data_IF_049124483788
#
_entry.id   IF_049124483788
#
_cell.length_a   1.000
_cell.length_b   1.000
_cell.length_c   1.000
_cell.angle_alpha   90.00
_cell.angle_beta   90.00
_cell.angle_gamma   90.00
#
_symmetry.space_group_name_H-M   'P 1'
#
loop_
_entity.id
_entity.type
_entity.pdbx_description
1 polymer ?
#
# COMPACT_ATOMS: atom_id res chain seq x y z
N UNK A 1 -5.34 -1.89 13.73
CA UNK A 1 -6.52 -2.42 14.36
C UNK A 1 -5.74 -3.42 15.12
N UNK A 2 -4.71 -4.45 14.67
CA UNK A 2 -3.51 -5.02 15.07
C UNK A 2 -2.99 -4.36 16.57
N UNK A 3 -2.44 -3.42 16.66
CA UNK A 3 -1.83 -2.50 17.60
C UNK A 3 -3.31 -2.89 18.64
N UNK A 4 -3.90 -1.90 18.46
CA UNK A 4 -4.82 -1.74 19.34
C UNK A 4 -5.72 -3.27 20.25
N UNK A 5 -5.65 -4.55 19.59
CA UNK A 5 -5.70 -6.12 19.74
C UNK A 5 -4.28 -6.08 21.06
N UNK A 6 -3.52 -5.77 20.64
CA UNK A 6 -1.90 -6.58 21.25
C UNK A 6 -2.44 -5.51 22.98
N UNK A 7 -2.33 -4.69 22.24
CA UNK A 7 -2.16 -3.67 24.19
C UNK A 7 -3.35 -4.39 24.99
N UNK A 8 -4.56 -4.57 23.88
CA UNK A 8 -5.58 -5.14 25.60
C UNK A 8 -5.48 -6.29 26.03
N UNK A 9 -4.63 -7.43 24.86
CA UNK A 9 -4.35 -8.89 25.46
C UNK A 9 -2.71 -7.91 26.62
N UNK A 10 -2.13 -7.46 26.53
CA UNK A 10 -1.10 -7.39 27.29
C UNK A 10 -1.33 -6.60 28.84
N UNK A 11 -2.51 -5.66 28.79
CA UNK A 11 -3.12 -5.31 30.02
C UNK A 11 -4.05 -6.22 30.36
N UNK A 12 -4.45 -7.26 29.69
CA UNK A 12 -5.44 -8.74 30.24
C UNK A 12 -4.58 -9.60 31.11
N UNK A 13 -3.28 -9.60 30.46
CA UNK A 13 -2.23 -10.84 30.52
C UNK A 13 -1.26 -10.13 32.23
N UNK A 14 -0.85 -9.42 32.09
CA UNK A 14 -0.01 -8.46 33.37
C UNK A 14 -0.85 -7.35 33.95
N UNK A 15 -1.97 -7.58 34.52
CA UNK A 15 -2.86 -6.65 34.96
C UNK A 15 -2.26 -5.78 36.36
N UNK A 16 -1.42 -6.60 37.07
CA UNK A 16 -0.65 -6.60 38.13
C UNK A 16 0.84 -6.09 38.46
N UNK A 17 1.09 -6.69 37.66
CA UNK A 17 2.60 -5.90 37.05
C UNK A 17 3.11 -4.70 36.65
N UNK A 18 3.48 -3.77 36.49
CA UNK A 18 3.55 -2.66 36.28
C UNK A 18 4.83 -2.13 35.34
N UNK A 19 5.60 -3.24 35.45
CA UNK A 19 7.30 -3.32 34.91
C UNK A 19 6.86 -4.04 33.57
N UNK A 20 6.36 -5.06 33.80
CA UNK A 20 6.03 -6.07 32.99
C UNK A 20 5.08 -5.76 31.70
N UNK A 21 3.91 -4.93 32.11
CA UNK A 21 3.55 -4.29 31.16
C UNK A 21 3.88 -3.08 30.42
N UNK A 22 4.77 -2.27 31.04
CA UNK A 22 5.89 -1.18 30.29
C UNK A 22 6.58 -2.07 29.74
N UNK A 23 7.70 -2.84 29.82
CA UNK A 23 8.77 -3.99 28.93
C UNK A 23 7.86 -4.37 28.01
N UNK A 24 6.71 -5.09 27.92
CA UNK A 24 5.73 -5.65 26.85
C UNK A 24 5.83 -4.76 25.99
N UNK A 25 4.85 -3.19 26.86
CA UNK A 25 4.70 -1.95 25.62
C UNK A 25 6.08 -1.78 24.78
N UNK A 26 7.14 -1.52 25.51
CA UNK A 26 8.74 -1.48 24.79
C UNK A 26 8.86 -2.35 23.39
N UNK A 27 8.68 -3.45 24.06
CA UNK A 27 8.83 -4.61 23.07
C UNK A 27 8.36 -4.82 21.62
N UNK A 28 7.05 -4.29 22.10
CA UNK A 28 6.00 -4.25 20.76
C UNK A 28 6.46 -2.87 20.07
N UNK A 29 6.30 -1.88 20.82
CA UNK A 29 7.21 -0.64 20.10
C UNK A 29 8.68 -0.55 19.30
N UNK A 30 9.50 -1.45 19.80
CA UNK A 30 10.36 -1.67 19.33
C UNK A 30 10.39 -2.31 17.78
N UNK A 31 9.47 -3.86 18.00
CA UNK A 31 8.81 -4.40 16.42
C UNK A 31 8.25 -3.81 15.63
N UNK A 32 7.73 -2.37 16.11
CA UNK A 32 6.95 -1.46 14.84
C UNK A 32 8.21 -0.40 15.03
N UNK A 33 9.07 -0.16 15.50
CA UNK A 33 10.27 0.67 14.65
C UNK A 33 11.31 -0.34 14.00
N UNK A 34 11.11 -1.39 13.72
CA UNK A 34 12.03 -2.35 13.01
C UNK A 34 11.31 -2.04 11.71
N UNK A 35 9.72 -2.39 12.13
CA UNK A 35 9.22 -2.95 10.83
C UNK A 35 8.86 -0.96 10.05
N UNK A 36 9.31 -0.41 10.74
CA UNK A 36 9.52 1.09 9.96
C UNK A 36 10.48 1.28 8.88
N UNK A 37 11.64 0.64 9.52
CA UNK A 37 12.91 0.60 8.36
C UNK A 37 12.72 -0.13 6.85
N UNK A 38 11.22 -0.98 6.81
CA UNK A 38 11.27 -1.75 5.72
C UNK A 38 10.78 -1.04 4.53
N UNK A 39 10.78 -0.09 3.47
CA UNK A 39 10.24 0.84 2.44
C UNK A 39 8.90 0.61 2.48
N UNK A 40 8.44 -0.20 1.87
CA UNK A 40 7.29 -0.99 1.62
C UNK A 40 6.02 -0.45 2.73
N UNK A 41 6.20 -0.63 3.97
CA UNK A 41 5.21 -0.59 4.95
C UNK A 41 5.81 0.35 6.21
N UNK A 42 6.89 1.26 5.26
CA UNK A 42 7.70 2.46 6.70
C UNK A 42 6.46 3.28 6.98
N UNK A 43 5.39 3.75 6.70
CA UNK A 43 4.36 4.77 7.23
C UNK A 43 3.25 3.89 7.80
N UNK A 44 3.13 2.44 7.73
CA UNK A 44 1.95 1.49 8.65
C UNK A 44 3.19 1.27 10.08
N UNK A 45 4.59 0.90 9.72
CA UNK A 45 5.59 1.05 10.78
C UNK A 45 5.27 1.83 11.68
N UNK A 46 5.40 3.15 10.89
CA UNK A 46 5.40 4.78 11.80
C UNK A 46 4.31 5.07 12.48
N UNK A 47 3.64 4.55 12.11
CA UNK A 47 1.50 5.19 12.56
C UNK A 47 1.39 3.80 13.96
N UNK A 48 1.67 2.54 13.78
CA UNK A 48 2.06 1.30 14.42
C UNK A 48 2.60 1.68 15.76
N UNK A 49 3.67 2.87 15.15
CA UNK A 49 4.28 2.55 16.90
C UNK A 49 3.94 4.09 17.74
N UNK A 50 3.72 5.21 16.84
CA UNK A 50 3.09 6.20 17.22
C UNK A 50 1.53 5.64 18.43
N UNK A 51 0.87 4.86 17.39
CA UNK A 51 -0.20 4.97 18.24
C UNK A 51 -0.29 3.85 19.50
N UNK A 52 0.83 2.65 19.50
CA UNK A 52 1.40 2.14 20.64
C UNK A 52 1.98 2.80 21.88
N UNK A 53 2.69 4.10 21.12
CA UNK A 53 3.40 5.04 22.03
C UNK A 53 2.31 5.86 23.09
N UNK A 54 1.48 6.24 22.06
CA UNK A 54 0.28 7.14 22.95
C UNK A 54 -0.56 5.85 23.97
N UNK A 55 -0.80 4.74 23.56
CA UNK A 55 -1.45 3.91 24.13
C UNK A 55 -0.61 3.60 25.26
N UNK A 56 0.82 3.86 25.38
CA UNK A 56 1.33 2.66 26.57
C UNK A 56 1.88 3.98 27.24
N UNK A 57 1.72 5.17 26.94
CA UNK A 57 2.16 6.41 27.82
C UNK A 57 0.63 6.75 28.72
N UNK A 58 -0.12 6.99 27.88
CA UNK A 58 -1.37 6.66 28.72
C UNK A 58 -1.90 6.00 29.67
N UNK A 59 -1.37 4.77 29.98
CA UNK A 59 -1.64 3.70 30.58
C UNK A 59 -0.60 3.61 31.88
N UNK A 60 0.71 4.22 31.35
CA UNK A 60 1.68 4.29 32.56
C UNK A 60 1.00 5.25 33.42
N UNK A 61 0.75 6.71 32.76
CA UNK A 61 0.45 7.15 33.86
C UNK A 61 -1.13 7.91 33.98
N UNK A 62 -2.21 6.84 33.74
CA UNK A 62 -3.05 7.04 34.67
C UNK A 62 -3.59 5.63 35.46
N UNK A 63 -2.72 4.70 36.36
CA UNK A 63 -2.55 3.83 37.07
C UNK A 63 -2.47 3.90 38.50
N UNK A 64 -3.85 5.39 38.81
CA UNK A 64 -4.17 4.89 39.96
C UNK A 64 -5.71 4.23 40.30
N UNK A 65 -6.15 3.55 39.25
CA UNK A 65 -7.20 3.61 39.52
C UNK A 65 -7.54 1.64 39.38
N UNK A 66 -8.74 1.25 39.42
CA UNK A 66 -8.73 -0.18 39.75
C UNK A 66 -9.58 -0.81 38.73
N UNK A 67 -8.87 -2.27 38.49
CA UNK A 67 -8.94 -3.08 37.20
C UNK A 67 -10.03 -2.81 35.98
N UNK A 68 -11.47 -2.80 36.78
CA UNK A 68 -12.28 -2.03 36.04
C UNK A 68 -12.03 -1.09 34.83
N UNK A 69 -11.55 0.05 35.44
CA UNK A 69 -10.90 1.54 34.80
C UNK A 69 -9.99 1.23 33.40
N UNK A 70 -8.73 0.61 34.41
CA UNK A 70 -8.19 -0.35 33.05
C UNK A 70 -8.57 -0.29 31.68
N UNK A 71 -9.47 -1.43 32.06
CA UNK A 71 -10.06 -2.26 30.86
C UNK A 71 -10.95 -1.18 30.13
N UNK A 72 -11.52 0.10 30.97
CA UNK A 72 -12.36 0.85 29.90
C UNK A 72 -11.92 2.02 29.78
N UNK A 73 -10.35 1.86 30.00
CA UNK A 73 -9.69 3.01 29.22
C UNK A 73 -9.12 2.64 28.22
N UNK A 74 -8.68 1.18 28.10
CA UNK A 74 -7.94 0.42 27.12
C UNK A 74 -9.49 0.91 26.19
N UNK A 75 -10.92 0.06 26.34
CA UNK A 75 -11.64 -0.34 25.36
C UNK A 75 -11.87 1.18 24.96
N UNK A 76 -11.94 2.75 25.59
CA UNK A 76 -12.29 3.73 24.41
C UNK A 76 -11.20 3.81 23.57
N UNK A 77 -9.79 3.40 24.40
CA UNK A 77 -9.06 3.83 22.81
C UNK A 77 -8.82 2.72 21.85
N UNK A 78 -9.38 1.53 21.99
CA UNK A 78 -9.81 0.81 20.61
C UNK A 78 -10.74 1.46 20.05
N UNK A 79 -11.56 2.07 20.69
CA UNK A 79 -12.79 2.91 19.43
C UNK A 79 -12.14 4.12 19.18
N UNK A 80 -11.72 4.85 19.74
CA UNK A 80 -11.30 5.97 19.37
C UNK A 80 -10.46 6.21 18.30
N UNK A 81 -9.65 4.87 18.05
CA UNK A 81 -8.40 4.35 16.76
C UNK A 81 -9.39 4.28 15.98
N UNK A 82 -10.43 3.04 15.94
CA UNK A 82 -11.02 2.21 15.31
C UNK A 82 -11.34 4.22 14.11
N UNK A 83 -12.19 4.96 15.10
CA UNK A 83 -12.98 5.86 14.59
C UNK A 83 -12.19 6.77 13.80
N UNK A 84 -11.02 6.87 14.20
CA UNK A 84 -9.42 7.91 13.43
C UNK A 84 -9.68 7.10 12.69
N UNK A 85 -9.23 5.87 12.18
CA UNK A 85 -9.30 5.00 10.56
C UNK A 85 -10.22 4.95 9.92
N UNK A 86 -11.52 5.24 10.43
CA UNK A 86 -12.62 5.37 9.61
C UNK A 86 -12.95 6.73 8.77
N UNK A 87 -12.64 7.67 9.73
CA UNK A 87 -12.35 9.34 9.71
C UNK A 87 -11.19 9.11 8.22
N UNK A 88 -10.10 8.81 8.78
CA UNK A 88 -9.43 8.87 7.84
C UNK A 88 -9.27 8.24 6.80
N UNK A 89 -9.93 7.19 6.47
CA UNK A 89 -10.23 5.71 5.52
C UNK A 89 -11.28 6.93 4.78
N UNK A 90 -12.31 7.50 4.85
CA UNK A 90 -13.56 8.40 4.22
C UNK A 90 -13.05 9.69 3.88
N UNK A 91 -12.32 10.30 4.26
CA UNK A 91 -11.69 11.38 4.31
C UNK A 91 -10.46 11.69 2.80
N UNK A 92 -9.48 10.38 3.12
CA UNK A 92 -9.12 9.99 2.17
C UNK A 92 -9.19 9.50 1.08
N UNK A 93 -10.27 9.03 0.66
CA UNK A 93 -11.16 8.63 -0.56
C UNK A 93 -11.65 9.54 -1.04
N UNK A 94 -12.13 10.52 -0.32
CA UNK A 94 -12.99 12.06 -0.49
C UNK A 94 -11.98 13.13 -1.10
N UNK A 95 -10.62 13.25 -0.69
CA UNK A 95 -9.50 14.01 -1.54
C UNK A 95 -8.73 13.71 -2.25
N UNK A 96 -9.15 12.15 -2.51
CA UNK A 96 -7.65 11.74 -3.78
C UNK A 96 -8.95 10.69 -4.26
N UNK A 97 -9.60 11.25 -5.04
CA UNK A 97 -10.68 10.29 -5.80
C UNK A 97 -9.95 9.50 -7.06
N UNK A 98 -9.28 10.13 -7.52
CA UNK A 98 -8.77 9.22 -8.98
C UNK A 98 -7.31 8.67 -8.82
N UNK A 99 -6.78 8.12 -8.00
CA UNK A 99 -5.72 7.58 -7.63
C UNK A 99 -5.38 6.32 -8.02
N UNK A 100 -6.37 5.27 -7.83
CA UNK A 100 -6.18 3.88 -8.82
C UNK A 100 -6.09 3.93 -10.39
N UNK A 101 -6.89 4.84 -10.50
CA UNK A 101 -7.29 5.08 -11.89
C UNK A 101 -6.43 5.83 -13.15
N UNK A 102 -5.44 6.86 -12.34
CA UNK A 102 -4.10 7.81 -12.89
C UNK A 102 -2.98 6.52 -12.64
N UNK A 103 -2.98 5.65 -11.60
CA UNK A 103 -1.78 4.75 -11.42
C UNK A 103 -1.98 4.18 -12.86
N UNK A 104 -3.63 3.66 -13.06
CA UNK A 104 -3.58 2.68 -14.11
C UNK A 104 -3.09 3.00 -15.22
N UNK A 105 -3.23 4.01 -15.71
CA UNK A 105 -3.46 5.00 -16.60
C UNK A 105 -1.76 5.45 -17.16
N UNK A 106 -0.84 5.89 -16.23
CA UNK A 106 0.36 5.59 -16.08
C UNK A 106 0.69 4.51 -16.51
N UNK A 107 0.84 3.33 -15.96
CA UNK A 107 1.24 2.20 -15.95
C UNK A 107 1.04 1.39 -17.06
N UNK A 108 -0.15 1.60 -17.96
CA UNK A 108 -0.59 1.47 -19.42
C UNK A 108 0.20 2.43 -20.27
N UNK A 109 0.47 3.78 -19.87
CA UNK A 109 1.38 4.48 -20.83
C UNK A 109 2.40 3.97 -21.02
N UNK A 110 2.94 3.53 -19.81
CA UNK A 110 4.47 2.63 -19.84
C UNK A 110 5.09 1.58 -20.52
N UNK A 111 3.37 0.37 -20.02
CA UNK A 111 3.18 -0.27 -21.04
C UNK A 111 3.39 -0.60 -22.61
N UNK A 112 2.66 0.62 -23.08
CA UNK A 112 2.58 0.84 -24.40
C UNK A 112 3.89 1.39 -25.22
N UNK A 113 4.24 1.97 -24.43
CA UNK A 113 5.56 2.96 -24.74
C UNK A 113 6.94 2.06 -24.85
N UNK A 114 6.91 0.98 -23.85
CA UNK A 114 7.88 -0.67 -24.05
C UNK A 114 7.33 -1.09 -24.99
N UNK A 115 6.06 -1.35 -25.59
CA UNK A 115 5.86 -2.47 -26.71
C UNK A 115 6.56 -1.77 -27.71
N UNK A 116 5.73 -0.11 -27.97
CA UNK A 116 6.43 0.10 -28.75
C UNK A 116 8.02 0.25 -29.34
N UNK A 117 8.71 0.61 -28.04
CA UNK A 117 10.30 0.84 -28.38
C UNK A 117 10.62 -0.92 -28.65
N UNK A 118 10.32 -1.94 -28.18
CA UNK A 118 10.81 -3.19 -28.52
C UNK A 118 10.29 -3.60 -29.86
N UNK A 119 9.22 -2.87 -30.94
CA UNK A 119 8.76 -3.02 -32.40
C UNK A 119 10.14 -2.22 -32.87
N UNK A 120 10.14 -1.00 -32.60
CA UNK A 120 11.12 -0.09 -32.85
C UNK A 120 12.74 -0.84 -33.26
N UNK A 121 12.96 -1.64 -32.01
CA UNK A 121 14.39 -2.52 -32.49
C UNK A 121 14.30 -3.89 -33.13
N UNK A 122 13.25 -4.38 -33.00
CA UNK A 122 13.08 -5.23 -34.19
C UNK A 122 13.22 -4.88 -35.33
N UNK A 123 12.47 -3.89 -36.09
CA UNK A 123 12.66 -3.03 -36.87
C UNK A 123 13.71 -2.56 -37.38
N UNK A 124 14.35 -2.00 -36.49
CA UNK A 124 16.26 -1.46 -36.73
C UNK A 124 17.08 -3.01 -37.10
N UNK A 125 16.44 -3.82 -36.34
CA UNK A 125 17.38 -4.89 -36.46
C UNK A 125 17.11 -5.95 -37.67
N UNK A 126 15.73 -5.80 -38.27
CA UNK A 126 15.34 -6.73 -39.84
C UNK A 126 15.61 -5.73 -41.07
N UNK A 127 16.31 -4.12 -40.72
CA UNK A 127 16.57 -2.98 -41.77
C UNK A 127 18.37 -3.27 -41.72
N UNK A 128 18.75 -3.49 -40.23
CA UNK A 128 20.69 -3.79 -40.58
C UNK A 128 20.89 -4.82 -41.04
N UNK A 129 20.25 -6.24 -40.47
CA UNK A 129 20.07 -7.87 -41.15
C UNK A 129 20.00 -7.86 -42.96
N UNK A 130 19.15 -6.37 -43.70
CA UNK A 130 19.11 -6.81 -44.92
C UNK A 130 19.81 -5.63 -45.88
N UNK A 131 20.49 -4.86 -44.75
CA UNK A 131 22.15 -4.46 -45.11
C UNK A 131 23.67 -4.37 -45.16
N UNK A 132 23.41 -5.67 -44.19
CA UNK A 132 24.95 -6.45 -43.82
C UNK A 132 24.59 -7.95 -44.67
N UNK A 133 25.09 -8.20 -45.86
CA UNK A 133 24.89 -9.30 -46.81
C UNK A 133 26.00 -10.21 -45.84
N UNK A 134 26.37 -10.30 -45.00
CA UNK A 134 27.66 -11.14 -44.04
C UNK A 134 26.58 -12.06 -43.38
N UNK A 135 27.30 -13.25 -42.98
CA UNK A 135 26.76 -14.77 -42.61
C UNK A 135 27.65 -14.32 -41.45
N UNK A 136 26.78 -14.92 -39.96
CA UNK A 136 27.15 -14.42 -38.70
C UNK A 136 27.73 -13.31 -37.90
N UNK A 137 26.32 -12.96 -38.03
CA UNK A 137 26.15 -12.18 -36.48
C UNK A 137 25.46 -13.25 -35.48
N UNK A 138 25.60 -13.37 -34.77
CA UNK A 138 24.74 -13.84 -33.31
C UNK A 138 23.86 -12.71 -32.85
N UNK A 139 23.13 -12.86 -33.57
CA UNK A 139 22.05 -11.84 -33.22
C UNK A 139 21.33 -12.70 -31.64
N UNK A 140 21.92 -11.65 -30.58
CA UNK A 140 21.30 -12.03 -29.32
C UNK A 140 19.40 -12.28 -29.11
N UNK A 141 19.10 -12.83 -29.31
CA UNK A 141 17.55 -12.95 -29.26
C UNK A 141 16.78 -12.70 -28.05
N UNK A 142 17.17 -11.05 -28.01
CA UNK A 142 16.11 -10.89 -26.81
C UNK A 142 14.86 -10.13 -26.58
N UNK A 143 14.11 -11.45 -27.88
CA UNK A 143 12.64 -11.22 -27.54
C UNK A 143 11.96 -12.27 -26.54
N UNK A 144 12.72 -13.21 -26.49
CA UNK A 144 12.05 -14.06 -25.05
C UNK A 144 12.10 -12.84 -23.40
N UNK A 145 13.28 -12.23 -23.52
CA UNK A 145 13.31 -10.78 -22.45
C UNK A 145 12.51 -10.03 -22.37
N UNK A 146 12.09 -9.21 -24.00
CA UNK A 146 11.47 -8.38 -24.57
C UNK A 146 9.58 -9.09 -23.81
N UNK A 147 9.52 -10.18 -24.50
CA UNK A 147 7.73 -10.49 -24.19
C UNK A 147 8.17 -10.97 -22.61
N UNK A 148 8.71 -11.47 -22.00
CA UNK A 148 8.64 -11.68 -20.26
C UNK A 148 8.32 -10.44 -19.82
N UNK A 149 9.56 -8.91 -19.95
CA UNK A 149 8.89 -7.77 -19.56
C UNK A 149 7.53 -7.00 -20.04
N UNK A 150 7.21 -7.00 -21.23
CA UNK A 150 5.73 -6.90 -21.67
C UNK A 150 4.69 -7.32 -21.05
N UNK A 151 4.91 -8.99 -20.81
CA UNK A 151 3.62 -9.66 -19.93
C UNK A 151 3.83 -9.33 -18.62
N UNK A 152 4.86 -8.96 -18.14
CA UNK A 152 4.92 -8.51 -16.70
C UNK A 152 4.10 -7.09 -16.25
N UNK A 153 4.74 -5.93 -17.50
CA UNK A 153 3.90 -4.93 -17.63
C UNK A 153 2.44 -5.10 -17.65
N UNK A 154 2.23 -6.02 -18.41
CA UNK A 154 0.52 -5.88 -18.68
C UNK A 154 0.05 -6.82 -17.72
N UNK A 155 0.53 -7.70 -16.96
CA UNK A 155 0.24 -8.19 -15.95
C UNK A 155 -0.29 -7.32 -14.41
N UNK A 156 0.40 -6.74 -14.07
CA UNK A 156 0.47 -5.14 -13.64
C UNK A 156 -0.38 -4.18 -13.88
N UNK A 157 -0.49 -3.92 -15.01
CA UNK A 157 -2.34 -3.17 -15.48
C UNK A 157 -3.20 -3.74 -15.12
N UNK A 158 -3.03 -5.18 -15.61
CA UNK A 158 -4.75 -5.78 -14.90
C UNK A 158 -4.84 -5.83 -13.62
N UNK A 159 -3.51 -6.20 -12.79
CA UNK A 159 -3.86 -6.32 -11.40
C UNK A 159 -4.12 -4.81 -10.62
N UNK A 160 -4.13 -3.72 -11.32
CA UNK A 160 -4.73 -2.65 -11.06
C UNK A 160 -6.06 -2.30 -11.36
N UNK A 161 -6.78 -3.21 -12.20
CA UNK A 161 -8.06 -2.77 -13.35
C UNK A 161 -9.70 -3.26 -12.49
N UNK A 162 -8.96 -4.13 -11.09
CA UNK A 162 -10.26 -4.44 -10.35
C UNK A 162 -10.64 -2.86 -9.58
N UNK A 163 -8.94 -2.51 -8.85
CA UNK A 163 -8.88 -1.29 -8.20
C UNK A 163 -9.14 -0.17 -8.58
N UNK A 164 -8.87 -0.20 -10.09
CA UNK A 164 -9.45 1.23 -10.52
C UNK A 164 -11.19 1.41 -11.22
N UNK A 165 -11.49 -0.17 -11.27
CA UNK A 165 -12.78 -0.34 -11.57
C UNK A 165 -13.68 -0.04 -10.24
N UNK A 166 -13.11 -0.79 -9.26
CA UNK A 166 -14.09 -0.21 -8.00
C UNK A 166 -14.02 1.39 -7.89
N UNK A 167 -12.62 2.06 -7.69
CA UNK A 167 -12.93 3.37 -7.29
C UNK A 167 -14.15 4.13 -8.67
N UNK A 168 -13.97 3.72 -9.60
CA UNK A 168 -14.91 4.19 -10.87
C UNK A 168 -16.73 3.87 -10.26
N UNK A 169 -16.54 2.77 -9.82
CA UNK A 169 -17.87 2.26 -9.50
C UNK A 169 -18.56 2.90 -8.46
N UNK A 170 -17.56 3.21 -7.14
CA UNK A 170 -17.88 4.04 -6.17
C UNK A 170 -17.80 5.30 -5.84
N UNK A 171 -16.60 6.36 -6.86
CA UNK A 171 -16.28 7.51 -7.18
C UNK A 171 -17.14 8.23 -8.31
N UNK A 172 -17.25 7.35 -9.32
CA UNK A 172 -17.92 7.76 -10.34
C UNK A 172 -19.43 8.14 -10.39
N UNK A 173 -20.18 7.45 -9.61
CA UNK A 173 -21.13 8.03 -9.00
C UNK A 173 -21.93 9.18 -8.14
N UNK A 174 -20.65 9.68 -8.03
CA UNK A 174 -20.42 10.96 -6.62
C UNK A 174 -19.70 12.35 -7.77
N UNK A 175 -19.97 11.61 -8.88
CA UNK A 175 -19.11 12.93 -10.06
C UNK A 175 -18.09 13.81 -9.31
N UNK A 176 -17.12 12.96 -8.55
CA UNK A 176 -15.89 13.55 -8.41
C UNK A 176 -14.56 13.04 -9.37
N UNK A 177 -14.69 12.40 -9.85
CA UNK A 177 -14.01 12.01 -10.97
C UNK A 177 -13.80 12.84 -12.36
N UNK A 178 -12.39 13.08 -12.73
CA UNK A 178 -12.32 13.88 -14.03
C UNK A 178 -13.39 13.44 -14.97
N UNK A 179 -12.99 14.08 -16.05
CA UNK A 179 -14.32 13.55 -17.25
C UNK A 179 -13.80 13.08 -18.24
N UNK A 180 -12.34 13.13 -18.55
CA UNK A 180 -11.39 12.43 -18.51
C UNK A 180 -11.33 10.76 -18.61
N UNK A 181 -11.23 10.45 -17.26
CA UNK A 181 -11.51 8.67 -16.50
C UNK A 181 -12.53 8.02 -16.97
N UNK A 182 -13.47 8.89 -17.35
CA UNK A 182 -14.92 8.20 -17.28
C UNK A 182 -14.83 7.50 -18.91
N UNK A 183 -14.24 8.57 -19.90
CA UNK A 183 -14.48 8.66 -20.77
C UNK A 183 -13.71 6.99 -21.15
N UNK A 184 -12.53 6.26 -20.74
CA UNK A 184 -11.31 5.43 -20.63
C UNK A 184 -12.16 4.02 -21.11
N UNK A 185 -13.23 3.85 -19.93
CA UNK A 185 -13.95 2.79 -19.38
C UNK A 185 -15.14 2.83 -20.22
N UNK A 186 -15.84 3.22 -21.33
CA UNK A 186 -16.91 3.62 -21.66
C UNK A 186 -16.96 2.63 -23.13
N UNK A 187 -15.77 2.95 -23.59
CA UNK A 187 -15.49 1.57 -24.88
C UNK A 187 -15.16 0.10 -24.48
#
# INVERSE_FOLDING_TARGET
>A
MTGAALGMICVVANYDDRAAVFVEAMVIGYIGKLASLYPPIQYAGRQFMNTWFVVCLDLTIATTDSKKEMVIAAAWRVGLTTCGILYCTIISGMLFPDFASDQMRLRSAHAISRAGHGVKCAVDQLVVSRTSNEDNIEIEDLREQFGSDVFQDLQTVMSCQSDAAAEIAVFGRTMLLSDMSTRVFKN
#
